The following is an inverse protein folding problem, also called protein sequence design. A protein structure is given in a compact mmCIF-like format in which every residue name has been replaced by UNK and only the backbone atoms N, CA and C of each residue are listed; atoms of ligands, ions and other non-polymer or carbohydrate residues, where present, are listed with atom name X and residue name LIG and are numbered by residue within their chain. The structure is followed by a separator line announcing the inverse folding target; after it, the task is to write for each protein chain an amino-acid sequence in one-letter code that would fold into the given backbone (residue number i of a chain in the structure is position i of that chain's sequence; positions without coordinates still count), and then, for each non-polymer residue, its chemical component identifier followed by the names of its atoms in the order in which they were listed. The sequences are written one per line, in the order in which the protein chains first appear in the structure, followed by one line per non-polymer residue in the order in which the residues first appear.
data_IF_873995921959
#
_entry.id   IF_873995921959
#
_cell.length_a   1.000
_cell.length_b   1.000
_cell.length_c   1.000
_cell.angle_alpha   90.00
_cell.angle_beta   90.00
_cell.angle_gamma   90.00
#
_symmetry.space_group_name_H-M   'P 1'
#
loop_
_entity.id
_entity.type
_entity.pdbx_description
1 polymer ?
#
# COMPACT_ATOMS: atom_id res chain seq x y z
N UNK A 1 1.59 -15.61 11.66
CA UNK A 1 1.62 -13.95 12.15
C UNK A 1 1.16 -13.70 10.52
N UNK A 2 0.50 -12.99 10.62
CA UNK A 2 -0.48 -12.69 9.04
C UNK A 2 1.29 -12.16 8.15
N UNK A 3 1.03 -12.26 7.13
CA UNK A 3 2.21 -10.90 6.29
C UNK A 3 2.34 -9.30 6.77
N UNK A 4 2.57 -8.72 6.20
CA UNK A 4 2.67 -7.41 6.26
C UNK A 4 2.04 -6.93 4.71
N UNK A 5 2.31 -7.38 3.80
CA UNK A 5 2.24 -7.49 2.67
C UNK A 5 1.49 -8.78 1.78
N UNK A 6 1.04 -8.75 0.90
CA UNK A 6 0.89 -9.98 -0.46
C UNK A 6 1.07 -9.35 -1.61
N UNK A 7 1.68 -10.11 -2.67
CA UNK A 7 1.93 -9.24 -4.38
C UNK A 7 1.02 -10.13 -4.89
N UNK A 8 0.02 -9.75 -5.58
CA UNK A 8 -0.87 -10.50 -6.83
C UNK A 8 -0.46 -10.46 -8.17
N UNK A 9 -0.81 -11.38 -9.08
CA UNK A 9 -0.53 -11.24 -10.64
C UNK A 9 -1.85 -10.67 -10.39
N UNK A 10 -1.89 -9.66 -11.67
CA UNK A 10 -3.66 -8.83 -12.39
C UNK A 10 -3.20 -8.88 -13.89
N UNK A 11 -4.21 -9.73 -14.38
CA UNK A 11 -4.60 -9.87 -15.35
C UNK A 11 -5.91 -9.23 -16.20
N UNK A 12 -5.74 -8.81 -17.43
CA UNK A 12 -7.00 -7.86 -18.07
C UNK A 12 -7.59 -8.77 -18.57
N UNK A 13 -9.49 -8.31 -19.42
CA UNK A 13 -10.31 -9.02 -19.39
C UNK A 13 -9.55 -9.85 -20.94
N UNK A 14 -8.65 -9.88 -21.35
CA UNK A 14 -8.19 -10.93 -22.75
C UNK A 14 -7.23 -11.84 -21.88
N UNK A 15 -6.62 -11.82 -21.01
CA UNK A 15 -5.85 -12.57 -20.11
C UNK A 15 -4.60 -12.01 -19.96
N UNK A 16 -4.16 -10.40 -20.72
CA UNK A 16 -3.09 -10.57 -20.95
C UNK A 16 -2.93 -9.67 -19.15
N UNK A 17 -1.57 -10.47 -19.28
CA UNK A 17 -1.06 -9.76 -17.84
C UNK A 17 0.01 -8.15 -17.68
N UNK A 18 -1.47 -7.96 -16.64
CA UNK A 18 -1.05 -6.12 -16.26
C UNK A 18 -0.04 -5.94 -15.53
N UNK A 19 0.48 -6.60 -14.72
CA UNK A 19 1.55 -6.64 -13.76
C UNK A 19 1.32 -7.25 -12.52
N UNK A 20 1.86 -6.32 -11.32
CA UNK A 20 1.75 -7.05 -9.77
C UNK A 20 0.69 -5.88 -9.53
N UNK A 21 0.41 -6.29 -8.20
CA UNK A 21 -0.43 -5.97 -7.16
C UNK A 21 0.01 -5.72 -5.39
N UNK A 22 0.60 -5.22 -4.99
CA UNK A 22 1.04 -5.07 -3.52
C UNK A 22 -0.13 -4.63 -2.72
N UNK A 23 -0.63 -5.58 -1.71
CA UNK A 23 -1.52 -5.45 -0.98
C UNK A 23 -1.08 -4.77 0.58
N UNK A 24 -1.52 -3.77 0.61
CA UNK A 24 -0.76 -3.17 2.01
C UNK A 24 -2.14 -2.78 2.80
N UNK A 25 -1.71 -2.60 4.41
CA UNK A 25 -3.03 -2.04 5.13
C UNK A 25 -2.37 -0.80 5.91
N UNK A 26 -2.95 0.14 5.83
CA UNK A 26 -2.64 1.39 6.17
C UNK A 26 -3.20 1.97 7.49
N UNK A 27 -2.27 1.50 8.53
CA UNK A 27 -3.09 1.73 10.36
C UNK A 27 -3.58 3.25 10.06
N UNK A 28 -3.42 4.32 9.59
CA UNK A 28 -3.47 5.28 10.11
C UNK A 28 -5.04 5.76 9.48
N UNK A 29 -5.44 4.69 8.04
CA UNK A 29 -6.62 4.73 7.41
C UNK A 29 -7.70 3.76 7.86
N UNK A 30 -7.15 2.69 8.12
CA UNK A 30 -7.48 1.65 8.93
C UNK A 30 -7.95 0.89 7.58
N UNK A 31 -7.64 0.91 6.88
CA UNK A 31 -8.16 0.54 5.25
C UNK A 31 -7.06 -0.11 4.16
N UNK A 32 -7.74 -0.78 3.34
CA UNK A 32 -6.35 -2.03 2.60
C UNK A 32 -6.24 -1.39 1.25
N UNK A 33 -4.85 -0.93 1.55
CA UNK A 33 -4.38 -0.16 -0.06
C UNK A 33 -3.85 -0.90 -1.13
N UNK A 34 -4.20 -1.63 -2.34
CA UNK A 34 -4.04 -2.35 -3.38
C UNK A 34 -3.02 -1.58 -4.76
N UNK A 35 -2.09 -1.62 -4.07
CA UNK A 35 -1.15 -0.82 -5.44
C UNK A 35 -0.43 -1.58 -6.37
N UNK A 36 -0.60 -0.94 -7.85
CA UNK A 36 0.25 -1.39 -9.11
C UNK A 36 1.60 -1.32 -8.89
N UNK A 37 2.33 -2.23 -9.14
CA UNK A 37 4.06 -1.79 -8.89
C UNK A 37 4.89 -2.49 -10.07
N UNK A 38 5.87 -2.04 -10.17
CA UNK A 38 6.56 -2.29 -11.46
C UNK A 38 6.47 -2.82 -12.81
N UNK A 39 5.45 -1.61 -12.98
CA UNK A 39 4.54 -1.85 -14.63
C UNK A 39 5.62 -1.08 -15.47
N UNK A 40 5.43 -1.94 -16.81
CA UNK A 40 6.03 -0.63 -17.83
C UNK A 40 5.05 0.57 -18.15
N UNK A 41 3.89 0.30 -18.12
CA UNK A 41 2.85 1.53 -18.42
C UNK A 41 2.30 1.72 -17.40
N UNK A 42 1.56 2.61 -17.35
CA UNK A 42 0.59 3.36 -16.61
C UNK A 42 1.10 3.74 -15.00
N UNK A 43 0.23 3.79 -14.36
CA UNK A 43 0.72 4.48 -13.06
C UNK A 43 0.98 3.10 -12.11
N UNK A 44 2.19 3.04 -11.90
CA UNK A 44 2.71 2.52 -10.70
C UNK A 44 3.35 2.85 -10.05
N UNK A 45 4.07 1.93 -8.74
CA UNK A 45 4.84 2.19 -8.19
C UNK A 45 6.53 1.40 -7.75
N UNK A 46 7.36 2.10 -7.60
CA UNK A 46 8.80 1.09 -7.43
C UNK A 46 8.37 0.34 -6.47
N UNK A 47 8.80 -1.12 -6.38
CA UNK A 47 8.74 -1.83 -5.60
C UNK A 47 9.99 -2.53 -5.21
N UNK A 48 11.17 -2.86 -4.36
CA UNK A 48 12.18 -3.02 -4.62
C UNK A 48 12.12 -4.90 -4.19
N UNK A 49 11.04 -5.26 -3.96
CA UNK A 49 11.11 -6.64 -3.95
C UNK A 49 10.88 -7.58 -2.81
N UNK A 50 10.87 -6.78 -1.83
CA UNK A 50 11.25 -7.17 -0.02
C UNK A 50 9.82 -7.36 0.32
N UNK A 51 9.32 -8.60 0.92
CA UNK A 51 8.05 -8.85 1.40
C UNK A 51 8.06 -8.49 2.65
N UNK A 52 9.18 -8.66 3.25
CA UNK A 52 8.94 -8.18 5.14
C UNK A 52 9.44 -6.82 5.59
N UNK A 53 9.82 -6.67 4.87
CA UNK A 53 9.82 -4.78 4.70
C UNK A 53 10.11 -3.81 3.92
N UNK A 54 8.96 -3.80 3.14
CA UNK A 54 9.22 -3.14 1.82
C UNK A 54 9.18 -1.74 1.92
N UNK A 55 9.82 -1.27 0.47
CA UNK A 55 9.73 -0.18 0.15
C UNK A 55 9.14 0.32 -1.10
N UNK A 56 8.29 1.45 -1.26
CA UNK A 56 7.73 1.97 -1.96
C UNK A 56 8.01 3.13 -2.58
N UNK A 57 8.25 3.56 -3.97
CA UNK A 57 8.45 5.01 -4.13
C UNK A 57 7.81 5.22 -5.43
N UNK A 58 7.17 6.48 -6.33
CA UNK A 58 7.60 7.44 -5.19
C UNK A 58 6.43 7.60 -4.16
N UNK A 59 5.95 8.39 -3.33
CA UNK A 59 5.28 8.95 -2.50
C UNK A 59 3.63 8.25 -2.84
N UNK A 60 2.99 8.04 -1.84
CA UNK A 60 1.43 6.91 -1.61
C UNK A 60 0.34 8.68 -1.35
N UNK A 61 -0.25 8.71 -2.02
CA UNK A 61 -1.42 10.12 -2.04
C UNK A 61 -2.47 9.27 -2.39
N UNK A 62 -3.58 9.59 -1.28
CA UNK A 62 -5.02 8.93 -1.02
C UNK A 62 -5.65 10.11 -0.82
N UNK A 63 -6.51 10.84 -1.76
CA UNK A 63 -7.48 12.04 -1.46
C UNK A 63 -8.58 11.52 -0.54
N UNK A 64 -8.47 12.54 0.39
CA UNK A 64 -9.86 11.73 1.34
C UNK A 64 -11.19 12.12 0.78
N UNK A 65 -12.66 11.53 1.57
CA UNK A 65 -13.25 11.46 0.42
C UNK A 65 -14.71 10.94 1.77
N UNK A 66 -15.62 12.21 1.98
CA UNK A 66 -16.60 11.21 3.18
C UNK A 66 -15.73 11.72 3.98
N UNK A 67 -16.26 10.01 5.06
CA UNK A 67 -15.28 9.93 6.74
C UNK A 67 -13.71 9.54 5.84
N UNK A 68 -13.50 9.03 4.73
CA UNK A 68 -12.27 9.01 4.39
C UNK A 68 -10.74 10.04 4.76
N UNK A 69 -10.03 10.01 5.43
CA UNK A 69 -8.65 11.18 5.57
C UNK A 69 -8.28 11.11 4.58
N UNK A 70 -7.06 11.92 3.78
CA UNK A 70 -6.27 12.43 3.06
C UNK A 70 -4.83 11.26 4.01
N UNK A 71 -4.77 10.95 3.15
CA UNK A 71 -3.62 10.11 3.59
C UNK A 71 -2.21 10.11 2.56
N UNK A 72 -0.99 10.76 2.81
CA UNK A 72 -0.35 11.11 2.03
C UNK A 72 1.57 10.98 2.93
N UNK A 73 1.93 9.78 2.29
CA UNK A 73 3.06 9.03 2.64
C UNK A 73 4.24 8.13 1.96
N UNK A 74 5.18 8.03 2.79
CA UNK A 74 6.47 7.28 2.45
C UNK A 74 6.68 6.36 2.73
N UNK A 75 6.30 4.96 1.93
CA UNK A 75 6.61 3.54 2.52
C UNK A 75 8.43 3.16 2.22
N UNK A 76 9.10 3.26 3.48
CA UNK A 76 10.58 2.96 3.30
C UNK A 76 10.71 1.79 4.31
N UNK A 77 11.36 0.94 3.98
CA UNK A 77 12.11 -0.50 5.16
C UNK A 77 11.06 -1.19 6.27
N UNK A 78 9.34 -1.34 5.19
CA UNK A 78 8.58 -1.51 6.12
C UNK A 78 7.72 -0.62 7.41
N UNK A 79 8.00 0.69 6.98
CA UNK A 79 7.81 2.14 7.83
C UNK A 79 7.01 3.00 6.96
N UNK A 80 6.13 3.16 7.53
CA UNK A 80 4.91 4.15 6.97
C UNK A 80 5.45 5.77 7.77
N UNK A 81 5.83 6.42 6.79
CA UNK A 81 6.31 7.67 6.91
C UNK A 81 5.01 8.83 6.79
N UNK A 82 4.06 9.38 7.68
CA UNK A 82 3.01 9.91 7.35
C UNK A 82 3.45 11.51 7.19
N UNK A 83 2.93 12.09 6.45
CA UNK A 83 3.89 13.86 5.79
C UNK A 83 2.64 14.35 6.99
N UNK A 84 2.90 15.43 7.24
CA UNK A 84 1.89 16.35 7.41
C UNK A 84 0.83 17.02 7.06
N UNK A 85 0.50 17.19 6.01
CA UNK A 85 -0.64 17.26 5.20
C UNK A 85 -1.84 15.94 5.27
N UNK A 86 -1.54 14.73 5.96
CA UNK A 86 -2.56 14.00 6.17
C UNK A 86 -3.57 14.45 7.22
N UNK A 87 -4.79 14.23 7.48
CA UNK A 87 -5.71 14.65 7.80
C UNK A 87 -6.31 13.68 8.91
N UNK A 88 -5.46 12.41 9.20
CA UNK A 88 -6.22 11.41 10.25
C UNK A 88 -5.08 12.07 11.18
N UNK A 89 -5.29 11.59 12.61
CA UNK A 89 -4.27 11.24 13.88
C UNK A 89 -2.42 11.29 13.72
N UNK A 90 -2.14 10.21 12.80
CA UNK A 90 -1.00 9.87 12.40
C UNK A 90 -0.18 11.08 11.32
N UNK A 91 -0.74 12.14 11.52
CA UNK A 91 -0.08 12.84 10.06
C UNK A 91 1.52 13.43 11.33
N UNK A 92 2.28 13.52 10.19
CA UNK A 92 3.88 13.77 10.92
C UNK A 92 4.61 12.58 11.76
N UNK A 93 3.80 11.58 11.54
CA UNK A 93 4.42 9.97 12.87
C UNK A 93 5.06 9.46 11.65
N UNK A 94 5.88 8.30 12.39
CA UNK A 94 6.67 7.12 11.64
C UNK A 94 6.31 6.08 12.34
N UNK A 95 5.37 5.14 11.38
CA UNK A 95 4.43 3.85 12.28
C UNK A 95 5.11 3.02 11.30
N UNK A 96 5.86 1.69 12.20
CA UNK A 96 5.98 0.26 11.74
C UNK A 96 4.44 0.00 10.95
N UNK A 97 4.40 -1.06 9.82
CA UNK A 97 3.61 -1.66 9.37
C UNK A 97 2.70 -2.70 10.30
N UNK A 98 1.66 -2.97 10.12
CA UNK A 98 1.26 -3.92 10.68
C UNK A 98 0.30 -5.08 10.10
N UNK A 99 0.37 -6.59 10.15
CA UNK A 99 0.20 -7.47 9.74
C UNK A 99 -1.41 -7.33 8.56
N UNK A 100 -1.33 -7.97 7.85
CA UNK A 100 -2.33 -7.93 7.00
C UNK A 100 -4.44 -8.61 7.78
N UNK A 101 -5.04 -7.99 7.96
CA UNK A 101 -5.90 -8.53 8.83
C UNK A 101 -6.86 -10.21 7.78
N UNK A 102 -6.95 -10.98 8.65
CA UNK A 102 -7.31 -12.15 8.42
C UNK A 102 -8.24 -12.54 7.32
N UNK A 103 -9.26 -11.58 7.66
CA UNK A 103 -9.92 -11.69 6.45
C UNK A 103 -10.17 -10.98 4.91
N UNK A 104 -8.40 -10.82 4.95
CA UNK A 104 -7.67 -10.40 3.48
C UNK A 104 -7.07 -11.39 2.93
N UNK A 105 -6.53 -12.23 4.27
CA UNK A 105 -5.77 -13.39 3.94
C UNK A 105 -6.17 -14.24 3.69
N UNK A 106 -7.59 -14.51 4.01
CA UNK A 106 -8.65 -15.84 3.68
C UNK A 106 -9.23 -15.71 2.34
N UNK A 107 -8.86 -14.11 1.73
CA UNK A 107 -9.64 -13.94 0.39
C UNK A 107 -7.97 -14.54 -0.76
N UNK A 108 -7.30 -14.61 -0.65
CA UNK A 108 -6.68 -14.99 -1.33
C UNK A 108 -5.50 -16.59 -1.15
#
# INVERSE_FOLDING_TARGET
MNPVCIVSGEDDINDVYLGEVIWLWCPACDHLARLPVNRTEGVSWTWDGNKEVPTLTPSILQHGSGTMPTCHSFLENGVWRFLSDCTHAMAGMEVPMVPLPDWIIDQT
#
